data_IF_065036295692
#
_entry.id   IF_065036295692
#
_cell.length_a   1.000
_cell.length_b   1.000
_cell.length_c   1.000
_cell.angle_alpha   90.00
_cell.angle_beta   90.00
_cell.angle_gamma   90.00
#
_symmetry.space_group_name_H-M   'P 1'
#
loop_
_entity.id
_entity.type
_entity.pdbx_description
1 polymer ?
#
# COMPACT_ATOMS: atom_id res chain seq x y z
N UNK A 1 6.30 4.69 18.80
CA UNK A 1 5.17 4.23 17.94
C UNK A 1 6.19 2.83 18.17
N UNK A 2 4.88 2.26 18.13
CA UNK A 2 5.57 0.32 18.08
C UNK A 2 5.00 -0.09 16.83
N UNK A 3 6.76 -0.56 15.93
CA UNK A 3 6.41 -1.37 15.19
C UNK A 3 5.80 -2.37 15.17
N UNK A 4 4.54 -2.96 14.24
CA UNK A 4 4.03 -4.33 14.05
C UNK A 4 4.09 -5.07 12.79
N UNK A 5 5.23 -6.23 13.45
CA UNK A 5 5.38 -7.35 12.45
C UNK A 5 4.73 -8.23 12.05
N UNK A 6 4.39 -8.36 10.92
CA UNK A 6 3.67 -9.43 10.37
C UNK A 6 4.31 -10.66 8.99
N UNK A 7 3.35 -11.83 8.87
CA UNK A 7 4.05 -12.31 7.72
C UNK A 7 2.37 -11.79 6.25
N UNK A 8 3.28 -11.72 5.68
CA UNK A 8 2.62 -12.00 4.20
C UNK A 8 3.00 -12.84 3.51
N UNK A 9 1.77 -13.30 2.77
CA UNK A 9 1.81 -14.41 1.77
C UNK A 9 1.29 -14.47 0.22
N UNK A 10 1.52 -13.93 -0.69
CA UNK A 10 1.09 -13.32 -1.75
C UNK A 10 0.99 -14.87 -3.05
N UNK A 11 -0.24 -15.02 -3.26
CA UNK A 11 -0.28 -15.49 -4.04
C UNK A 11 -1.08 -15.35 -5.87
N UNK A 12 -0.42 -15.69 -6.97
CA UNK A 12 -0.83 -15.64 -7.84
C UNK A 12 -2.21 -16.33 -8.53
N UNK A 13 -3.43 -15.88 -8.62
CA UNK A 13 -4.61 -16.71 -9.01
C UNK A 13 -5.00 -15.94 -9.90
N UNK A 14 -5.65 -16.83 -11.07
CA UNK A 14 -6.65 -16.49 -12.35
C UNK A 14 -8.03 -15.99 -11.77
N UNK A 15 -9.23 -15.73 -13.09
CA UNK A 15 -10.47 -15.13 -12.72
C UNK A 15 -11.09 -15.72 -12.21
N UNK A 16 -11.02 -17.30 -12.60
CA UNK A 16 -12.03 -18.59 -12.03
C UNK A 16 -11.66 -18.86 -10.49
N UNK A 17 -10.83 -18.63 -10.05
CA UNK A 17 -9.98 -18.78 -8.70
C UNK A 17 -10.44 -17.85 -7.74
N UNK A 18 -10.54 -16.47 -8.76
CA UNK A 18 -10.71 -15.17 -7.91
C UNK A 18 -12.12 -15.49 -7.41
N UNK A 19 -13.36 -15.55 -8.49
CA UNK A 19 -14.89 -15.95 -8.24
C UNK A 19 -15.18 -16.71 -7.20
N UNK A 20 -14.35 -17.83 -7.20
CA UNK A 20 -14.79 -18.68 -6.66
C UNK A 20 -14.30 -18.38 -5.12
N UNK A 21 -13.48 -18.01 -4.63
CA UNK A 21 -12.92 -17.14 -3.54
C UNK A 21 -13.59 -15.97 -2.70
N UNK A 22 -14.04 -14.96 -3.71
CA UNK A 22 -14.84 -14.23 -3.38
C UNK A 22 -16.68 -14.41 -2.55
N UNK A 23 -16.70 -15.35 -3.78
CA UNK A 23 -18.46 -16.41 -3.61
C UNK A 23 -18.02 -16.90 -1.73
N UNK A 24 -16.78 -17.55 -1.63
CA UNK A 24 -16.86 -18.37 -0.33
C UNK A 24 -16.06 -17.10 0.55
N UNK A 25 -16.04 -16.32 0.71
CA UNK A 25 -15.77 -15.26 2.03
C UNK A 25 -16.66 -14.14 1.79
N UNK A 26 -17.52 -14.28 0.96
CA UNK A 26 -18.84 -13.06 1.17
C UNK A 26 -19.83 -13.18 2.49
N UNK A 27 -19.87 -14.47 2.80
CA UNK A 27 -20.69 -14.48 3.89
C UNK A 27 -19.90 -15.12 5.68
N UNK A 28 -18.49 -15.09 5.28
CA UNK A 28 -17.54 -15.27 6.26
C UNK A 28 -16.91 -14.14 6.95
N UNK A 29 -16.80 -12.94 5.58
CA UNK A 29 -16.04 -11.94 6.33
C UNK A 29 -16.48 -10.43 5.85
N UNK A 30 -16.43 -9.91 6.91
CA UNK A 30 -17.14 -8.54 6.52
C UNK A 30 -15.89 -7.63 4.74
N UNK A 31 -16.55 -6.82 4.31
CA UNK A 31 -15.99 -6.77 3.01
C UNK A 31 -14.89 -5.19 3.50
N UNK A 32 -14.06 -4.57 3.22
CA UNK A 32 -13.08 -3.61 3.78
C UNK A 32 -13.61 -2.30 3.58
N UNK A 33 -13.73 -1.30 4.73
CA UNK A 33 -14.67 -0.21 4.86
C UNK A 33 -14.54 0.67 3.52
N UNK A 34 -13.44 0.54 2.58
CA UNK A 34 -13.24 1.30 2.18
C UNK A 34 -13.60 1.33 0.54
N UNK A 35 -14.28 -0.31 0.52
CA UNK A 35 -15.47 -0.22 -0.76
C UNK A 35 -16.39 0.22 -1.21
N UNK A 36 -15.97 0.26 -2.49
CA UNK A 36 -17.12 1.13 -3.20
C UNK A 36 -18.44 0.59 -3.38
N UNK A 37 -19.61 1.17 -4.60
CA UNK A 37 -20.66 0.48 -4.81
C UNK A 37 -21.21 -0.59 -5.24
N UNK A 38 -19.95 -1.27 -5.72
CA UNK A 38 -19.90 -2.17 -6.85
C UNK A 38 -19.03 -3.38 -6.00
N UNK A 39 -18.50 -3.48 -4.50
CA UNK A 39 -17.78 -3.73 -3.70
C UNK A 39 -16.15 -4.19 -3.83
N UNK A 40 -15.70 -3.31 -4.94
CA UNK A 40 -14.33 -2.87 -4.90
C UNK A 40 -14.24 -1.82 -4.62
N UNK A 41 -12.66 -1.26 -4.47
CA UNK A 41 -12.36 0.39 -4.54
C UNK A 41 -10.91 0.44 -4.99
N UNK A 42 -11.28 1.56 -5.82
CA UNK A 42 -9.30 1.59 -6.80
C UNK A 42 -8.57 2.55 -6.01
N UNK A 43 -7.28 1.94 -5.69
CA UNK A 43 -6.40 2.52 -5.21
C UNK A 43 -5.54 2.89 -5.97
N UNK A 44 -4.94 4.44 -5.68
CA UNK A 44 -3.93 5.11 -6.52
C UNK A 44 -3.04 5.39 -5.56
N UNK A 45 -1.66 4.96 -5.84
CA UNK A 45 -0.22 5.30 -4.77
C UNK A 45 0.35 5.76 -5.88
N UNK A 46 1.30 6.61 -5.41
CA UNK A 46 2.34 7.84 -5.88
C UNK A 46 3.71 6.89 -4.81
N UNK A 47 4.92 6.33 -5.43
CA UNK A 47 5.99 5.64 -4.35
C UNK A 47 7.06 6.70 -4.50
N UNK A 48 7.71 6.87 -3.71
CA UNK A 48 9.15 8.10 -3.69
C UNK A 48 10.28 6.88 -3.99
N UNK A 49 11.21 7.88 -4.59
CA UNK A 49 12.24 6.82 -4.93
C UNK A 49 13.65 7.80 -5.02
N UNK A 50 15.23 7.42 -4.70
CA UNK A 50 15.99 8.21 -4.55
C UNK A 50 16.15 8.70 -6.02
N UNK A 51 17.08 9.93 -6.47
CA UNK A 51 17.50 9.93 -8.24
C UNK A 51 17.91 9.08 -8.59
N UNK A 52 18.98 7.77 -7.73
CA UNK A 52 19.40 6.92 -8.45
C UNK A 52 18.09 5.22 -8.20
N UNK A 53 17.22 5.30 -8.26
CA UNK A 53 16.24 4.57 -7.94
C UNK A 53 16.53 3.57 -7.50
N UNK A 54 16.83 3.78 -5.97
CA UNK A 54 18.10 2.71 -4.53
C UNK A 54 16.30 1.64 -4.40
N UNK A 55 15.07 1.86 -4.00
CA UNK A 55 13.92 1.23 -4.01
C UNK A 55 14.11 -0.06 -5.20
N UNK A 56 14.01 0.86 -6.30
CA UNK A 56 13.60 0.05 -7.60
C UNK A 56 14.52 -1.20 -7.58
N UNK A 57 16.49 -0.96 -7.28
CA UNK A 57 17.13 -1.55 -7.19
C UNK A 57 16.95 -2.52 -6.46
N UNK A 58 17.29 -2.61 -5.34
CA UNK A 58 16.90 -3.51 -4.29
C UNK A 58 16.01 -4.20 -4.21
N UNK A 59 14.90 -3.68 -4.94
CA UNK A 59 13.47 -4.79 -5.51
C UNK A 59 14.47 -5.87 -6.37
N UNK A 60 14.34 -5.41 -7.52
CA UNK A 60 15.06 -6.32 -8.50
C UNK A 60 16.14 -6.78 -7.90
N UNK A 61 17.26 -6.83 -7.08
CA UNK A 61 18.25 -7.87 -6.42
C UNK A 61 18.48 -8.78 -5.87
N UNK A 62 16.66 -8.34 -5.26
CA UNK A 62 15.94 -8.99 -4.33
C UNK A 62 16.62 -8.67 -2.75
N UNK A 63 17.18 -7.75 -2.42
CA UNK A 63 17.59 -7.41 -0.86
C UNK A 63 16.34 -7.64 -0.34
N UNK A 64 16.32 -8.02 1.22
CA UNK A 64 15.66 -8.58 2.14
C UNK A 64 14.92 -7.33 2.96
N UNK A 65 16.13 -6.66 3.56
CA UNK A 65 15.92 -5.84 4.44
C UNK A 65 15.87 -4.39 3.99
N UNK A 66 14.68 -3.94 3.18
CA UNK A 66 14.11 -2.86 2.27
C UNK A 66 13.00 -1.53 3.22
N UNK A 67 12.97 -0.32 2.76
CA UNK A 67 11.61 0.04 3.23
C UNK A 67 11.41 0.73 1.60
N UNK A 68 10.01 0.98 2.08
CA UNK A 68 9.19 1.84 0.79
C UNK A 68 7.95 3.01 1.20
N UNK A 69 8.36 3.81 0.48
CA UNK A 69 7.21 5.14 0.87
C UNK A 69 6.44 5.40 -0.11
N UNK A 70 4.89 5.72 -0.11
CA UNK A 70 4.27 6.03 -0.72
C UNK A 70 3.21 6.77 -0.53
N UNK A 71 2.48 7.60 -0.91
CA UNK A 71 1.35 8.75 -0.87
C UNK A 71 0.05 7.27 -1.67
N UNK A 72 -0.88 7.62 -0.74
CA UNK A 72 -2.34 6.59 -0.95
C UNK A 72 -3.49 6.96 -1.07
N UNK A 73 -4.37 7.42 -1.92
CA UNK A 73 -5.71 7.77 -1.54
C UNK A 73 -6.68 6.36 -2.25
N UNK A 74 -7.84 6.31 -2.02
CA UNK A 74 -9.08 5.31 -1.97
C UNK A 74 -9.77 5.69 -3.12
N UNK A 75 -10.46 5.32 -4.04
CA UNK A 75 -11.60 5.80 -5.21
C UNK A 75 -11.42 7.33 -5.48
N UNK A 76 -10.13 7.73 -6.24
CA UNK A 76 -10.08 9.15 -6.43
C UNK A 76 -10.69 10.00 -5.67
N UNK A 77 -10.21 9.61 -4.53
CA UNK A 77 -11.14 10.72 -3.41
C UNK A 77 -9.53 10.87 -2.64
N UNK A 78 -9.68 12.47 -2.50
CA UNK A 78 -8.76 13.04 -1.82
C UNK A 78 -8.95 13.79 -0.18
N UNK A 79 -9.84 12.74 0.73
CA UNK A 79 -10.34 13.39 1.56
C UNK A 79 -9.62 12.60 2.62
N UNK A 80 -9.44 11.70 2.21
CA UNK A 80 -8.50 10.69 2.70
C UNK A 80 -7.02 10.68 2.43
N UNK A 81 -5.67 11.11 2.73
CA UNK A 81 -4.55 10.81 1.99
C UNK A 81 -3.76 10.41 3.41
N UNK A 82 -3.12 9.23 2.77
CA UNK A 82 -2.14 8.67 3.23
C UNK A 82 -0.80 8.30 3.05
N UNK A 83 0.05 8.68 4.30
CA UNK A 83 1.40 8.94 3.77
C UNK A 83 2.34 7.50 4.45
N UNK A 84 2.54 6.85 4.15
CA UNK A 84 2.84 4.97 4.41
C UNK A 84 4.43 4.87 3.79
N UNK A 85 4.75 3.93 4.99
CA UNK A 85 6.28 3.26 4.79
C UNK A 85 5.82 1.97 5.23
N UNK A 86 6.11 0.92 4.26
CA UNK A 86 6.50 -0.34 4.18
C UNK A 86 7.86 -0.34 4.19
N UNK A 87 7.97 -1.26 5.57
CA UNK A 87 9.28 -1.75 5.76
C UNK A 87 9.15 -3.52 5.77
N UNK A 88 10.52 -3.89 5.14
CA UNK A 88 10.21 -5.01 4.68
C UNK A 88 11.72 -5.48 5.75
N UNK A 89 11.45 -6.60 6.71
CA UNK A 89 13.02 -7.16 7.18
C UNK A 89 12.69 -8.58 7.55
N UNK A 90 14.19 -9.12 6.35
CA UNK A 90 13.23 -10.43 6.14
C UNK A 90 11.93 -11.11 5.73
N UNK A 91 11.31 -12.05 6.33
CA UNK A 91 9.66 -12.39 5.58
C UNK A 91 8.81 -11.54 6.78
N UNK A 92 9.44 -10.72 7.50
CA UNK A 92 8.13 -9.98 8.21
C UNK A 92 8.06 -8.81 7.36
N UNK A 93 6.75 -8.21 7.52
CA UNK A 93 6.96 -6.93 6.75
C UNK A 93 5.74 -6.03 8.06
N UNK A 94 6.30 -4.90 8.44
CA UNK A 94 5.98 -3.73 9.18
C UNK A 94 5.14 -2.50 8.30
N UNK A 95 4.11 -1.70 8.76
CA UNK A 95 3.71 -0.78 7.88
C UNK A 95 3.29 0.36 8.78
N UNK A 96 3.55 1.61 8.51
CA UNK A 96 3.56 2.74 9.49
C UNK A 96 2.94 3.54 8.84
N UNK A 97 1.81 4.20 8.97
CA UNK A 97 0.97 5.34 8.26
C UNK A 97 0.41 6.33 9.04
N UNK A 98 0.33 7.72 8.01
CA UNK A 98 -0.26 9.12 8.93
C UNK A 98 -1.06 9.59 7.86
N UNK A 99 -1.80 10.37 7.96
CA UNK A 99 -3.04 11.25 7.37
C UNK A 99 -2.31 12.21 7.17
N UNK A 100 -2.73 12.58 5.85
CA UNK A 100 -1.87 13.90 5.76
C UNK A 100 -2.96 15.42 5.23
N UNK A 101 -3.18 16.28 4.97
CA UNK A 101 -4.01 17.07 4.12
C UNK A 101 -3.21 17.19 2.51
N UNK A 102 -4.13 18.08 2.06
CA UNK A 102 -3.41 17.68 0.71
C UNK A 102 -2.72 18.81 -0.08
N UNK A 103 -1.88 19.78 0.77
CA UNK A 103 -1.47 20.43 0.67
C UNK A 103 0.07 20.15 0.87
N UNK A 104 0.31 19.13 2.21
CA UNK A 104 1.26 18.79 2.31
C UNK A 104 1.53 17.44 1.10
N UNK A 105 0.70 16.77 0.61
CA UNK A 105 0.63 15.64 0.07
C UNK A 105 1.38 16.68 -1.36
N UNK A 106 0.93 17.40 -1.75
CA UNK A 106 1.22 18.30 -3.35
C UNK A 106 2.75 19.06 -2.58
N UNK A 107 3.01 19.13 -1.53
CA UNK A 107 4.36 19.93 -1.40
C UNK A 107 5.68 18.49 -1.53
N UNK A 108 4.86 17.36 -0.68
CA UNK A 108 5.75 15.92 -1.27
C UNK A 108 6.35 15.77 -2.31
N UNK A 109 4.98 15.68 -2.98
CA UNK A 109 4.84 15.49 -4.86
C UNK A 109 6.06 16.45 -5.53
N UNK A 110 5.75 17.68 -5.40
CA UNK A 110 7.12 18.73 -5.97
C UNK A 110 8.46 18.92 -5.25
N UNK A 111 8.89 18.36 -4.40
CA UNK A 111 9.52 17.70 -3.93
C UNK A 111 10.56 18.16 -2.66
N UNK A 112 9.80 18.92 -1.86
CA UNK A 112 9.79 19.52 -0.37
C UNK A 112 9.71 18.74 0.31
N UNK A 113 10.65 18.39 1.28
CA UNK A 113 10.65 17.14 1.95
C UNK A 113 10.72 17.68 3.47
N UNK A 114 10.74 18.69 3.86
CA UNK A 114 10.66 19.50 5.01
C UNK A 114 9.81 19.67 6.07
#
# INVERSE_FOLDING_TARGET
MNLKYRNELKYFINQHQYQIIRQRLKNLVEQDKHVGPNGEYAIRSLYFDDINNKALHEKLGGIRDRAKYRIRIYNNDDTVIHFEKKIKFRDYIAKLKEPLTREIADELISGNYE
#
